data_IF_325828274447
#
_entry.id   IF_325828274447
#
_cell.length_a   1.000
_cell.length_b   1.000
_cell.length_c   1.000
_cell.angle_alpha   90.00
_cell.angle_beta   90.00
_cell.angle_gamma   90.00
#
_symmetry.space_group_name_H-M   'P 1'
#
loop_
_entity.id
_entity.type
_entity.pdbx_description
1 polymer ?
#
# COMPACT_ATOMS: atom_id res chain seq x y z
N UNK A 1 0.47 -15.75 8.63
CA UNK A 1 0.82 -17.04 8.10
C UNK A 1 1.39 -16.72 7.32
N UNK A 2 1.73 -16.44 6.02
CA UNK A 2 2.90 -16.10 5.20
C UNK A 2 4.08 -15.22 5.60
N UNK A 3 3.83 -14.33 6.28
CA UNK A 3 4.38 -13.16 6.83
C UNK A 3 5.08 -13.42 7.91
N UNK A 4 4.19 -13.93 8.75
CA UNK A 4 4.85 -14.68 10.08
C UNK A 4 4.71 -12.89 11.50
N UNK A 5 2.91 -12.58 10.59
CA UNK A 5 2.42 -11.54 11.56
C UNK A 5 1.86 -12.31 12.70
N UNK A 6 2.18 -11.52 13.60
CA UNK A 6 1.13 -11.99 15.02
C UNK A 6 -0.45 -11.97 14.49
N UNK A 7 -0.92 -13.23 15.01
CA UNK A 7 -2.48 -13.52 14.84
C UNK A 7 -2.95 -12.40 15.30
N UNK A 8 -3.86 -11.47 15.72
CA UNK A 8 -4.32 -10.62 16.22
C UNK A 8 -5.56 -9.94 15.84
N UNK A 9 -6.74 -9.38 16.09
CA UNK A 9 -8.09 -8.59 15.80
C UNK A 9 -6.88 -7.52 15.25
N UNK A 10 -6.12 -6.76 15.75
CA UNK A 10 -5.32 -5.56 14.75
C UNK A 10 -5.03 -5.55 13.22
N UNK A 11 -4.14 -7.08 13.53
CA UNK A 11 -3.70 -7.69 12.04
C UNK A 11 -4.63 -7.67 11.25
N UNK A 12 -5.55 -8.37 11.68
CA UNK A 12 -6.42 -9.36 10.78
C UNK A 12 -7.51 -8.08 9.93
N UNK A 13 -8.12 -6.92 11.28
CA UNK A 13 -9.01 -5.97 10.71
C UNK A 13 -7.84 -4.66 9.95
N UNK A 14 -6.47 -4.20 10.24
CA UNK A 14 -5.79 -3.44 8.99
C UNK A 14 -5.21 -3.95 7.63
N UNK A 15 -5.19 -5.67 7.37
CA UNK A 15 -4.65 -6.12 6.27
C UNK A 15 -6.25 -6.70 5.84
N UNK A 16 -7.32 -6.69 6.30
CA UNK A 16 -8.82 -6.80 5.61
C UNK A 16 -9.08 -5.56 5.09
N UNK A 17 -8.70 -4.26 5.62
CA UNK A 17 -9.35 -2.87 5.58
C UNK A 17 -8.74 -2.19 4.06
N UNK A 18 -7.02 -2.57 4.37
CA UNK A 18 -6.28 -2.36 2.96
C UNK A 18 -6.87 -3.16 1.91
N UNK A 19 -7.07 -4.53 1.68
CA UNK A 19 -7.76 -5.18 0.67
C UNK A 19 -9.16 -4.73 0.12
N UNK A 20 -10.42 -4.51 1.00
CA UNK A 20 -11.16 -4.33 0.55
C UNK A 20 -11.07 -2.87 -0.02
N UNK A 21 -10.54 -1.57 0.90
CA UNK A 21 -10.29 -0.43 0.03
C UNK A 21 -9.33 -0.29 -1.39
N UNK A 22 -8.66 -1.47 -1.55
CA UNK A 22 -8.41 -1.30 -2.73
C UNK A 22 -9.47 -2.03 -3.90
N UNK A 23 -9.84 -3.21 -3.64
CA UNK A 23 -11.41 -3.23 -4.23
C UNK A 23 -12.33 -2.00 -4.41
N UNK A 24 -12.83 -1.22 -3.07
CA UNK A 24 -13.15 -0.14 -3.52
C UNK A 24 -12.99 1.07 -4.07
N UNK A 25 -11.84 1.31 -4.31
CA UNK A 25 -11.01 2.13 -5.47
C UNK A 25 -10.73 1.65 -7.08
N UNK A 26 -11.21 0.32 -7.24
CA UNK A 26 -11.49 -0.09 -8.63
C UNK A 26 -12.18 0.46 -9.38
N UNK A 27 -13.76 -0.17 -8.02
CA UNK A 27 -15.21 0.08 -8.54
C UNK A 27 -15.58 1.35 -8.46
N UNK A 28 -15.17 2.29 -7.33
CA UNK A 28 -15.41 3.30 -6.74
C UNK A 28 -13.95 5.00 -6.94
N UNK A 29 -13.34 4.74 -8.08
CA UNK A 29 -12.31 5.67 -7.85
C UNK A 29 -12.38 7.07 -7.34
N UNK A 30 -11.18 7.16 -6.11
CA UNK A 30 -11.62 8.32 -5.98
C UNK A 30 -11.94 8.29 -4.29
N UNK A 31 -12.63 7.18 -4.26
CA UNK A 31 -12.70 6.71 -2.82
C UNK A 31 -12.13 6.98 -1.56
N UNK A 32 -12.17 7.16 -0.34
CA UNK A 32 -11.47 8.17 0.76
C UNK A 32 -10.94 6.99 1.42
N UNK A 33 -9.76 6.59 1.48
CA UNK A 33 -8.85 5.91 1.98
C UNK A 33 -7.63 6.24 2.06
N UNK A 34 -7.23 7.16 3.48
CA UNK A 34 -5.73 7.78 3.33
C UNK A 34 -4.74 7.07 4.57
N UNK A 35 -5.17 5.71 4.36
CA UNK A 35 -4.20 4.86 5.45
C UNK A 35 -2.93 3.97 4.46
N UNK A 36 -2.13 3.40 4.97
CA UNK A 36 -1.26 2.93 4.53
C UNK A 36 -0.52 1.89 5.33
N UNK A 37 -0.81 0.19 4.99
CA UNK A 37 -0.35 -0.62 5.60
C UNK A 37 0.88 -0.47 5.59
N UNK A 38 2.09 -0.41 7.06
CA UNK A 38 3.51 -0.34 7.16
C UNK A 38 3.96 -1.43 7.80
N UNK A 39 5.08 -2.36 6.54
CA UNK A 39 5.24 -3.94 7.02
C UNK A 39 6.69 -3.55 7.59
N UNK A 40 6.63 -4.28 8.87
CA UNK A 40 8.21 -3.27 9.83
C UNK A 40 8.68 -4.66 9.74
N UNK A 41 10.28 -5.14 9.34
CA UNK A 41 10.95 -5.94 9.54
C UNK A 41 12.55 -5.88 9.14
N UNK A 42 13.35 -6.60 9.54
CA UNK A 42 14.72 -6.75 8.81
C UNK A 42 14.45 -7.18 7.36
N UNK A 43 15.38 -6.43 6.72
CA UNK A 43 15.64 -6.99 4.89
C UNK A 43 15.30 -8.43 4.86
N UNK A 44 14.69 -8.33 3.64
CA UNK A 44 14.76 -10.10 3.03
C UNK A 44 13.54 -10.70 3.52
N UNK A 45 12.56 -9.89 4.58
CA UNK A 45 11.54 -10.81 4.85
C UNK A 45 10.40 -10.99 3.82
N UNK A 46 10.61 -10.85 2.62
CA UNK A 46 9.21 -10.92 1.78
C UNK A 46 8.05 -9.86 1.55
N UNK A 47 8.51 -8.86 2.48
CA UNK A 47 7.63 -7.70 1.91
C UNK A 47 7.00 -6.93 0.56
N UNK A 48 7.83 -6.65 -0.22
CA UNK A 48 7.93 -5.97 -1.49
C UNK A 48 7.57 -7.39 -2.50
N UNK A 49 7.66 -8.80 -2.16
CA UNK A 49 7.26 -9.71 -3.11
C UNK A 49 5.54 -10.13 -2.39
N UNK A 50 5.84 -9.81 -1.38
CA UNK A 50 3.70 -9.92 -1.01
C UNK A 50 3.10 -9.02 -2.02
N UNK A 51 3.24 -7.62 -1.88
CA UNK A 51 2.71 -6.54 -2.64
C UNK A 51 2.80 -6.78 -4.06
N UNK A 52 4.45 -7.33 -4.30
CA UNK A 52 4.20 -7.56 -5.77
C UNK A 52 3.15 -8.48 -6.25
N UNK A 53 2.94 -9.45 -5.41
CA UNK A 53 2.26 -10.59 -6.16
C UNK A 53 0.78 -10.23 -6.04
N UNK A 54 0.60 -9.73 -4.59
CA UNK A 54 -0.96 -9.18 -4.53
C UNK A 54 -1.41 -8.33 -5.75
N UNK A 55 -0.66 -7.44 -6.13
CA UNK A 55 -1.11 -6.37 -7.19
C UNK A 55 -1.65 -7.14 -8.65
N UNK A 56 -1.37 -8.53 -9.11
CA UNK A 56 -1.39 -9.29 -10.50
C UNK A 56 -0.97 -8.30 -11.57
N UNK A 57 0.55 -7.67 -11.33
CA UNK A 57 1.04 -6.87 -12.19
C UNK A 57 0.71 -5.50 -12.64
N UNK A 58 0.04 -4.52 -11.37
CA UNK A 58 -0.90 -3.44 -11.48
C UNK A 58 0.37 -2.87 -9.73
N UNK A 59 1.93 -2.96 -9.87
CA UNK A 59 2.51 -2.69 -9.18
C UNK A 59 3.29 -1.71 -9.33
N UNK A 60 4.00 -0.56 -8.14
CA UNK A 60 4.46 0.41 -8.30
C UNK A 60 5.94 0.30 -6.89
N UNK A 61 6.93 0.22 -7.30
CA UNK A 61 7.78 0.21 -6.20
C UNK A 61 8.67 1.04 -6.22
N UNK A 62 8.44 1.99 -7.26
CA UNK A 62 9.43 3.13 -8.23
C UNK A 62 9.05 4.55 -7.78
N UNK A 63 8.31 4.74 -6.54
CA UNK A 63 8.31 6.69 -6.19
C UNK A 63 9.62 6.91 -5.54
N UNK A 64 9.88 7.88 -6.19
CA UNK A 64 11.11 8.61 -5.44
C UNK A 64 10.97 9.70 -4.58
N UNK A 65 9.77 10.24 -5.05
CA UNK A 65 8.72 11.56 -4.46
C UNK A 65 7.68 11.49 -4.38
N UNK A 66 7.24 12.22 -3.29
CA UNK A 66 5.81 12.01 -2.96
C UNK A 66 4.99 13.63 -3.32
N UNK A 67 6.19 14.39 -3.96
CA UNK A 67 5.73 15.66 -4.64
C UNK A 67 5.64 15.58 -6.02
N UNK A 68 4.98 16.84 -6.82
CA UNK A 68 4.82 17.08 -8.09
C UNK A 68 4.56 16.34 -9.20
N UNK A 69 3.98 16.71 -10.69
CA UNK A 69 4.13 15.86 -11.48
C UNK A 69 4.48 14.11 -11.84
N UNK A 70 5.65 13.98 -11.63
CA UNK A 70 6.16 12.76 -11.59
C UNK A 70 5.42 11.75 -10.84
N UNK A 71 5.33 12.41 -9.42
CA UNK A 71 5.08 11.36 -8.24
C UNK A 71 3.25 11.35 -8.61
N UNK A 72 2.27 11.66 -9.04
CA UNK A 72 0.83 11.29 -9.39
C UNK A 72 0.83 10.82 -10.88
N UNK A 73 1.88 10.89 -11.74
CA UNK A 73 1.66 10.18 -12.64
C UNK A 73 2.82 8.47 -12.26
N UNK A 74 3.82 8.38 -12.14
CA UNK A 74 3.98 6.87 -10.89
C UNK A 74 2.98 6.16 -10.64
N UNK A 75 1.52 6.70 -10.20
CA UNK A 75 0.58 5.79 -9.40
C UNK A 75 -0.53 5.75 -10.44
N UNK A 76 -0.31 6.32 -11.44
CA UNK A 76 -1.77 6.04 -12.26
C UNK A 76 -2.24 4.72 -12.99
N UNK A 77 -0.47 3.80 -13.37
CA UNK A 77 -0.92 2.51 -13.84
C UNK A 77 -0.81 1.68 -12.61
N UNK A 78 -0.98 1.91 -11.39
CA UNK A 78 -0.96 1.06 -9.99
C UNK A 78 -1.91 1.18 -9.66
N UNK A 79 -1.97 -0.38 -9.11
CA UNK A 79 -3.01 -0.72 -8.03
C UNK A 79 -2.38 -1.02 -6.96
N UNK A 80 -1.57 -1.81 -6.28
CA UNK A 80 -0.63 -1.44 -5.17
C UNK A 80 0.78 -0.69 -5.52
N UNK A 81 0.83 0.42 -4.85
CA UNK A 81 2.34 1.34 -4.62
C UNK A 81 2.80 1.07 -3.54
N UNK A 82 4.43 0.57 -3.21
CA UNK A 82 4.82 0.72 -2.18
C UNK A 82 5.52 1.49 -1.97
N UNK A 83 5.69 2.28 -1.05
CA UNK A 83 6.78 3.20 -0.19
C UNK A 83 7.52 2.60 0.11
N UNK A 84 8.77 2.57 0.11
CA UNK A 84 9.84 1.97 0.29
C UNK A 84 10.86 2.32 0.97
N UNK A 85 11.55 1.97 1.96
CA UNK A 85 12.56 2.45 3.06
C UNK A 85 12.04 3.94 3.74
N UNK A 86 10.89 3.68 4.44
CA UNK A 86 10.10 4.52 5.23
C UNK A 86 11.30 5.35 6.50
N UNK A 87 12.51 4.33 6.72
CA UNK A 87 13.17 4.76 8.22
C UNK A 87 13.94 5.85 7.59
N UNK A 88 14.24 5.62 6.22
CA UNK A 88 15.22 6.96 6.14
C UNK A 88 14.14 8.51 5.82
N UNK A 89 13.58 8.66 6.32
CA UNK A 89 12.25 9.27 6.00
C UNK A 89 12.91 10.74 7.10
N UNK A 90 12.41 11.83 6.19
CA UNK A 90 12.61 13.02 7.93
C UNK A 90 11.22 13.21 8.46
N UNK A 91 11.40 14.04 9.50
CA UNK A 91 9.92 14.34 9.99
C UNK A 91 8.82 15.37 9.15
N UNK A 92 9.75 16.64 8.33
CA UNK A 92 8.77 16.99 7.69
C UNK A 92 8.30 16.22 5.99
N UNK A 93 9.05 15.14 5.43
CA UNK A 93 8.60 14.14 4.50
C UNK A 93 7.18 13.52 5.49
N UNK A 94 7.36 12.97 6.59
CA UNK A 94 5.95 12.42 7.25
C UNK A 94 4.61 13.18 7.06
N UNK A 95 4.99 14.23 7.21
CA UNK A 95 3.51 15.67 6.60
C UNK A 95 3.24 15.46 5.21
N UNK A 96 4.34 15.84 4.08
CA UNK A 96 4.06 15.71 3.08
C UNK A 96 3.58 14.03 3.04
N UNK A 97 3.82 12.96 3.22
CA UNK A 97 3.30 11.66 2.69
C UNK A 97 1.53 11.23 3.75
N UNK A 98 1.63 12.35 4.77
CA UNK A 98 0.11 12.45 5.34
C UNK A 98 -1.12 13.31 4.34
N UNK A 99 -0.22 14.12 3.77
CA UNK A 99 -1.08 15.05 2.93
C UNK A 99 -1.22 14.09 1.40
N UNK A 100 0.01 13.93 0.88
CA UNK A 100 0.09 12.70 -0.34
C UNK A 100 -1.13 11.56 -0.28
N UNK A 101 -0.97 10.44 0.94
CA UNK A 101 -2.12 9.72 1.32
C UNK A 101 -3.51 10.17 1.03
N UNK A 102 -3.62 11.21 1.73
CA UNK A 102 -4.99 11.94 1.57
C UNK A 102 -5.70 12.26 0.64
N UNK A 103 -5.27 12.52 -0.60
CA UNK A 103 -5.57 12.68 -1.92
C UNK A 103 -6.69 11.74 -2.19
N UNK A 104 -7.36 12.31 -2.60
CA UNK A 104 -8.55 10.96 -3.64
C UNK A 104 -8.46 11.32 -5.28
N UNK A 105 -8.05 12.44 -5.82
CA UNK A 105 -7.59 12.69 -6.99
C UNK A 105 -6.17 13.64 -6.92
N UNK A 106 -5.61 13.30 -8.10
CA UNK A 106 -4.58 14.15 -8.87
C UNK A 106 -4.82 14.98 -10.15
N UNK A 107 -4.37 16.52 -9.88
CA UNK A 107 -4.79 17.25 -11.07
C UNK A 107 -4.02 17.48 -10.99
N UNK A 108 -2.91 17.91 -12.13
CA UNK A 108 -1.84 18.02 -13.21
C UNK A 108 -1.79 17.89 -14.18
N UNK A 109 -1.09 18.30 -15.38
CA UNK A 109 -0.66 18.57 -16.77
C UNK A 109 0.26 17.41 -17.06
N UNK A 110 0.03 16.48 -17.57
CA UNK A 110 1.10 15.41 -18.17
C UNK A 110 2.26 15.52 -19.33
N UNK A 111 3.49 15.29 -19.36
CA UNK A 111 4.09 15.91 -20.44
C UNK A 111 3.80 15.78 -21.97
N UNK A 112 3.76 17.30 -22.65
CA UNK A 112 2.94 17.39 -23.66
C UNK A 112 2.06 17.40 -23.75
N UNK A 113 0.51 17.15 -22.45
CA UNK A 113 -0.20 17.39 -22.83
C UNK A 113 -1.07 18.93 -22.67
N UNK A 114 -2.12 19.26 -23.59
CA UNK A 114 -2.21 20.87 -23.73
C UNK A 114 -3.59 20.79 -22.48
N UNK A 115 -3.67 20.50 -21.98
CA UNK A 115 -4.70 20.22 -20.75
C UNK A 115 -4.43 19.61 -19.36
N UNK A 116 -4.65 20.27 -18.05
CA UNK A 116 -4.58 19.89 -17.17
C UNK A 116 -5.43 18.89 -17.04
N UNK A 117 -5.73 17.64 -16.18
CA UNK A 117 -6.87 16.88 -16.14
C UNK A 117 -6.49 16.31 -15.20
N UNK A 118 -7.88 15.75 -14.18
CA UNK A 118 -7.77 15.24 -12.89
C UNK A 118 -8.52 13.76 -13.06
N UNK A 119 -7.55 13.18 -12.12
CA UNK A 119 -6.95 11.45 -12.12
C UNK A 119 -7.43 11.36 -10.60
N UNK A 120 -8.47 10.58 -10.76
CA UNK A 120 -9.66 9.82 -9.40
C UNK A 120 -8.86 8.51 -9.32
N UNK A 121 -8.16 8.74 -8.06
CA UNK A 121 -7.09 7.62 -7.64
C UNK A 121 -7.80 6.15 -7.26
N UNK A 122 -6.94 5.26 -7.74
CA UNK A 122 -7.20 4.25 -8.12
C UNK A 122 -6.55 2.82 -7.43
N UNK A 123 -5.28 3.21 -6.84
CA UNK A 123 -4.18 3.00 -5.79
C UNK A 123 -4.61 2.87 -4.26
N UNK A 124 -4.04 2.28 -3.53
CA UNK A 124 -3.97 1.85 -2.21
C UNK A 124 -2.05 1.84 -1.91
N UNK A 125 -2.14 1.91 -1.02
CA UNK A 125 -0.07 2.72 -0.79
C UNK A 125 -0.38 1.43 0.56
N UNK A 126 1.11 0.55 -0.09
CA UNK A 126 1.66 -0.48 1.34
C UNK A 126 3.01 0.35 1.56
N UNK A 127 3.42 -0.04 2.74
CA UNK A 127 4.87 0.44 3.14
C UNK A 127 5.68 -0.11 3.68
N UNK A 128 7.55 0.10 3.49
CA UNK A 128 8.39 -1.22 3.85
C UNK A 128 9.33 -0.24 4.97
N UNK A 129 9.75 -0.74 6.03
CA UNK A 129 10.62 -0.32 7.00
C UNK A 129 11.45 -1.18 7.55
N UNK A 130 12.21 -1.02 7.82
CA UNK A 130 13.17 -2.48 9.01
C UNK A 130 13.49 -1.43 10.43
N UNK A 131 12.96 -0.31 10.85
CA UNK A 131 12.47 0.17 12.15
C UNK A 131 11.38 -0.03 13.02
N UNK A 132 11.25 -0.06 14.25
CA UNK A 132 10.46 -0.11 14.94
C UNK A 132 9.92 0.92 14.96
N UNK A 133 10.55 1.99 14.71
CA UNK A 133 10.60 3.41 15.45
C UNK A 133 9.97 4.82 14.51
N UNK A 134 9.99 3.97 13.06
CA UNK A 134 9.65 4.99 12.36
C UNK A 134 8.65 6.26 12.36
N UNK A 135 7.94 5.94 13.14
CA UNK A 135 6.71 7.12 13.85
C UNK A 135 6.84 7.53 14.60
N UNK A 136 8.02 8.33 15.08
CA UNK A 136 8.57 8.79 16.16
C UNK A 136 7.35 10.18 16.79
N UNK A 137 6.75 10.54 15.56
CA UNK A 137 5.52 11.58 16.04
C UNK A 137 4.54 11.49 16.29
N UNK A 138 3.58 11.15 17.66
CA UNK A 138 2.14 11.55 17.89
C UNK A 138 1.42 11.69 16.95
N UNK A 139 1.41 12.86 15.95
CA UNK A 139 0.53 13.32 15.51
C UNK A 139 0.08 12.86 14.64
N UNK A 140 -1.19 11.85 14.29
CA UNK A 140 -1.86 11.72 12.85
C UNK A 140 -1.11 10.15 11.85
N UNK A 141 -0.61 9.46 12.96
CA UNK A 141 -0.33 8.39 12.77
C UNK A 141 -1.38 7.42 12.62
N UNK A 142 -2.52 7.87 12.76
CA UNK A 142 -3.85 6.79 12.59
C UNK A 142 -3.80 6.37 10.91
N UNK A 143 -3.15 7.32 10.25
CA UNK A 143 -2.76 7.08 8.56
C UNK A 143 -1.61 5.52 8.35
N UNK A 144 -1.31 5.10 9.47
CA UNK A 144 -0.49 4.17 8.88
C UNK A 144 -0.74 3.28 10.40
N UNK A 145 -0.58 1.67 9.70
CA UNK A 145 -0.96 0.15 9.89
C UNK A 145 -0.15 -0.06 10.10
N UNK A 146 0.84 -0.03 11.39
CA UNK A 146 2.17 -1.06 11.37
C UNK A 146 1.70 -2.10 11.86
N UNK A 147 2.51 -3.64 10.88
CA UNK A 147 2.51 -4.72 11.16
C UNK A 147 4.05 -5.34 11.41
N UNK A 148 4.52 -5.66 11.94
CA UNK A 148 5.73 -6.58 12.41
C UNK A 148 5.30 -7.39 11.91
N UNK A 149 6.17 -7.86 10.99
CA UNK A 149 6.38 -9.41 10.07
C UNK A 149 7.92 -10.00 10.21
N UNK A 150 7.96 -10.83 9.93
CA UNK A 150 9.16 -11.67 10.14
C UNK A 150 8.89 -13.31 9.28
N UNK A 151 10.46 -13.48 8.75
CA UNK A 151 10.33 -14.93 7.71
C UNK A 151 10.38 -16.28 8.78
N UNK A 152 9.37 -16.68 8.55
CA UNK A 152 8.93 -18.04 9.42
C UNK A 152 9.21 -18.94 7.97
N UNK A 153 9.05 -20.50 8.81
CA UNK A 153 8.89 -21.75 8.10
C UNK A 153 7.46 -21.70 6.23
N UNK A 154 6.94 -21.01 6.37
CA UNK A 154 5.89 -20.36 5.63
C UNK A 154 5.73 -19.64 4.37
N UNK A 155 7.41 -18.92 4.79
CA UNK A 155 7.31 -17.76 4.09
C UNK A 155 7.81 -17.88 2.25
N UNK A 156 8.53 -19.07 2.24
CA UNK A 156 8.94 -19.67 0.77
C UNK A 156 7.61 -19.94 -0.56
N UNK A 157 6.52 -20.16 0.61
CA UNK A 157 5.26 -20.02 -0.39
C UNK A 157 4.81 -18.96 -1.33
N UNK A 158 5.50 -17.49 -0.79
CA UNK A 158 4.82 -16.27 -1.22
C UNK A 158 6.32 -16.18 -2.67
N UNK A 159 6.72 -17.39 -3.04
CA UNK A 159 7.96 -17.57 -4.50
C UNK A 159 7.15 -18.53 -4.74
N UNK A 160 6.20 -19.61 -4.47
CA UNK A 160 5.76 -20.71 -5.36
C UNK A 160 4.68 -19.90 -6.45
N UNK A 161 4.48 -20.58 -7.25
CA UNK A 161 3.15 -20.55 -8.19
C UNK A 161 1.82 -20.69 -7.88
N UNK A 162 1.84 -21.84 -6.50
CA UNK A 162 0.82 -22.18 -6.03
C UNK A 162 0.31 -21.08 -5.08
N UNK A 163 1.13 -20.17 -4.68
CA UNK A 163 0.50 -19.07 -4.09
C UNK A 163 -0.26 -18.24 -4.94
N UNK A 164 -0.32 -18.39 -6.23
CA UNK A 164 -1.85 -17.33 -6.68
C UNK A 164 -3.06 -17.71 -6.55
N UNK A 165 -3.22 -19.00 -5.96
CA UNK A 165 -4.66 -19.46 -5.73
C UNK A 165 -5.27 -18.90 -4.03
N UNK A 166 -4.47 -18.59 -3.61
CA UNK A 166 -4.20 -18.16 -2.07
C UNK A 166 -4.68 -16.34 -2.73
N UNK A 167 -3.98 -15.96 -3.33
CA UNK A 167 -3.63 -14.37 -3.76
C UNK A 167 -4.99 -14.32 -4.45
N UNK A 168 -6.06 -15.09 -5.00
CA UNK A 168 -7.18 -15.38 -5.56
C UNK A 168 -8.40 -15.24 -4.72
N UNK A 169 -7.79 -16.09 -3.96
CA UNK A 169 -9.09 -16.22 -2.57
C UNK A 169 -9.14 -15.09 -1.84
N UNK A 170 -7.84 -14.68 -1.73
CA UNK A 170 -7.86 -13.26 -0.62
C UNK A 170 -9.01 -11.84 -1.01
N UNK A 171 -8.65 -11.82 -2.63
CA UNK A 171 -9.04 -10.97 -3.32
C UNK A 171 -10.82 -11.00 -3.86
N UNK A 172 -10.98 -12.81 -3.92
CA UNK A 172 -12.77 -12.75 -3.83
C UNK A 172 -13.10 -12.34 -2.60
N UNK A 173 -12.54 -13.03 -1.19
CA UNK A 173 -13.28 -12.04 -0.15
C UNK A 173 -13.04 -11.01 0.68
N UNK A 174 -12.15 -9.85 0.10
CA UNK A 174 -12.29 -8.89 -0.06
C UNK A 174 -12.99 -8.10 -1.25
N UNK A 175 -13.37 -9.09 -1.85
CA UNK A 175 -14.52 -8.86 -3.02
C UNK A 175 -16.56 -8.65 -2.31
N UNK A 176 -16.08 -9.81 -1.92
CA UNK A 176 -17.95 -10.33 -1.13
C UNK A 176 -17.91 -8.80 0.18
N UNK A 177 -16.49 -8.80 0.73
CA UNK A 177 -16.47 -7.64 1.84
C UNK A 177 -17.07 -6.28 1.56
N UNK A 178 -16.02 -5.82 0.51
CA UNK A 178 -17.03 -4.90 -0.29
C UNK A 178 -18.53 -4.73 -0.61
N UNK A 179 -19.18 -5.64 -1.06
CA UNK A 179 -19.69 -5.56 -1.37
C UNK A 179 -21.16 -5.85 -0.69
N UNK A 180 -20.90 -6.64 0.54
CA UNK A 180 -21.62 -6.52 1.44
C UNK A 180 -21.81 -5.10 2.68
N UNK A 181 -21.04 -4.01 1.91
CA UNK A 181 -20.75 -2.68 2.49
C UNK A 181 -20.23 -3.20 3.86
#
# INVERSE_FOLDING_TARGET
TYMGAEDSIYTREAFRKMLVAAVARIYEPGTKFDTALIMVSHQGAGKSTLVQRLSKGWFNDSMTSLEGTKAYESIQNAWLVELAELSAIKKSDIEVMKNFLSKREDTYRAAYAKRIKTHRRQCVFFGSTNEDEFLKDQTGNRRFFPIAVKWNANSHYLFEKSFESTIDQLWAEAKELYDAG
#
